data_IF_709261594940
#
_entry.id   IF_709261594940
#
_cell.length_a   1.000
_cell.length_b   1.000
_cell.length_c   1.000
_cell.angle_alpha   90.00
_cell.angle_beta   90.00
_cell.angle_gamma   90.00
#
_symmetry.space_group_name_H-M   'P 1'
#
loop_
_entity.id
_entity.type
_entity.pdbx_description
1 polymer ?
#
# COMPACT_ATOMS: atom_id res chain seq x y z
N UNK A 1 3.29 8.36 -4.10
CA UNK A 1 2.21 8.34 -3.31
C UNK A 1 1.03 9.47 -3.71
N UNK A 2 0.44 10.21 -4.51
CA UNK A 2 -0.36 11.08 -5.14
C UNK A 2 -1.05 9.61 -6.31
N UNK A 3 -0.48 8.88 -6.81
CA UNK A 3 -1.10 7.77 -7.43
C UNK A 3 -1.95 7.09 -6.55
N UNK A 4 -1.37 6.40 -5.51
CA UNK A 4 -1.97 5.25 -4.77
C UNK A 4 -3.50 6.34 -3.93
N UNK A 5 -3.18 7.47 -3.56
CA UNK A 5 -4.44 8.44 -3.28
C UNK A 5 -5.42 8.23 -4.62
N UNK A 6 -5.02 8.51 -5.57
CA UNK A 6 -5.87 8.67 -6.71
C UNK A 6 -7.32 7.34 -6.60
N UNK A 7 -6.56 5.88 -6.45
CA UNK A 7 -7.43 5.00 -6.39
C UNK A 7 -8.57 5.19 -5.32
N UNK A 8 -8.34 6.09 -4.07
CA UNK A 8 -10.05 6.81 -3.55
C UNK A 8 -10.89 7.44 -4.71
N UNK A 9 -10.29 8.08 -5.73
CA UNK A 9 -11.93 9.03 -6.53
C UNK A 9 -12.18 7.89 -7.73
N UNK A 10 -10.67 7.27 -8.14
CA UNK A 10 -11.20 6.19 -9.25
C UNK A 10 -10.60 4.69 -9.09
N UNK A 11 -11.19 4.21 -8.56
CA UNK A 11 -10.62 2.78 -8.02
C UNK A 11 -9.89 1.97 -9.29
N UNK A 12 -8.64 1.21 -8.64
CA UNK A 12 -8.05 0.38 -9.49
C UNK A 12 -8.68 -0.98 -10.12
N UNK A 13 -7.73 -1.03 -11.78
CA UNK A 13 -8.55 -2.76 -12.07
C UNK A 13 -8.09 -3.58 -10.41
N UNK A 14 -9.41 -4.55 -10.94
CA UNK A 14 -9.72 -6.18 -10.18
C UNK A 14 -7.89 -7.04 -10.12
N UNK A 15 -7.83 -6.70 -8.79
CA UNK A 15 -6.21 -8.00 -8.73
C UNK A 15 -5.21 -6.63 -8.26
N UNK A 16 -5.66 -5.78 -8.26
CA UNK A 16 -4.29 -4.34 -8.19
C UNK A 16 -4.11 -4.46 -6.55
N UNK A 17 -5.22 -4.45 -5.35
CA UNK A 17 -4.91 -4.49 -4.52
C UNK A 17 -5.33 -5.80 -4.13
N UNK A 18 -4.30 -6.65 -2.94
CA UNK A 18 -4.73 -7.84 -2.73
C UNK A 18 -4.43 -8.06 -0.83
N UNK A 19 -5.18 -8.45 -0.44
CA UNK A 19 -5.38 -8.56 1.07
C UNK A 19 -4.88 -10.01 1.50
N UNK A 20 -4.28 -10.58 2.46
CA UNK A 20 -4.23 -11.66 3.30
C UNK A 20 -4.36 -11.37 4.59
N UNK A 21 -4.31 -12.41 5.74
CA UNK A 21 -4.69 -12.45 6.62
C UNK A 21 -3.06 -12.65 7.62
N UNK A 22 -3.05 -11.53 8.50
CA UNK A 22 -1.68 -11.24 9.46
C UNK A 22 -1.98 -12.06 10.62
N UNK A 23 -0.93 -12.00 11.45
CA UNK A 23 -2.26 -12.46 13.48
C UNK A 23 -2.54 -11.01 13.64
N UNK A 24 -3.41 -11.16 14.66
CA UNK A 24 -4.33 -10.43 15.16
C UNK A 24 -5.31 -10.68 14.18
N UNK A 25 -5.76 -8.77 14.51
CA UNK A 25 -6.94 -8.16 13.48
C UNK A 25 -6.17 -7.12 12.85
N UNK A 26 -4.58 -8.01 12.44
CA UNK A 26 -4.45 -7.33 11.06
C UNK A 26 -4.51 -7.98 10.09
N UNK A 27 -4.05 -7.24 8.61
CA UNK A 27 -4.07 -7.83 7.25
C UNK A 27 -3.06 -6.98 6.46
N UNK A 28 -2.31 -7.84 5.74
CA UNK A 28 -1.03 -7.72 5.00
C UNK A 28 -1.90 -7.59 3.42
N UNK A 29 -1.39 -5.98 3.02
CA UNK A 29 -1.49 -5.70 2.00
C UNK A 29 -0.64 -5.46 0.58
N UNK A 30 -1.14 -5.23 -0.41
CA UNK A 30 -0.46 -5.67 -1.56
C UNK A 30 -1.22 -4.74 -2.71
N UNK A 31 -0.32 -3.67 -2.78
CA UNK A 31 -1.05 -2.68 -3.88
C UNK A 31 0.23 -2.16 -5.46
N UNK A 32 -0.47 -2.97 -6.11
CA UNK A 32 0.93 -2.70 -6.98
C UNK A 32 0.53 -1.96 -8.29
N UNK A 33 1.15 -0.62 -8.35
CA UNK A 33 0.46 0.83 -9.04
C UNK A 33 1.71 0.76 -10.91
N UNK A 34 1.64 1.33 -11.69
CA UNK A 34 2.28 1.80 -12.36
C UNK A 34 3.52 2.23 -12.32
N UNK A 35 4.71 1.81 -12.37
CA UNK A 35 5.75 2.28 -11.24
C UNK A 35 6.37 1.79 -10.39
N UNK A 36 5.38 1.19 -9.49
CA UNK A 36 5.24 1.32 -7.77
C UNK A 36 4.92 0.37 -7.31
N UNK A 37 5.02 -0.74 -6.15
CA UNK A 37 4.31 -1.20 -5.25
C UNK A 37 4.76 -1.13 -3.66
N UNK A 38 3.48 -0.96 -3.59
CA UNK A 38 3.17 -0.95 -1.62
C UNK A 38 3.07 -2.22 -1.14
N UNK A 39 3.88 -2.73 -0.06
CA UNK A 39 3.60 -3.83 1.01
C UNK A 39 3.11 -3.24 2.34
N UNK A 40 2.37 -3.62 2.80
CA UNK A 40 1.57 -2.93 4.14
C UNK A 40 0.80 -4.02 5.29
N UNK A 41 1.67 -3.37 5.99
CA UNK A 41 0.20 -3.75 7.45
C UNK A 41 -0.30 -2.98 7.99
N UNK A 42 -1.92 -3.48 8.01
CA UNK A 42 -2.97 -2.15 8.88
C UNK A 42 -2.65 -1.72 9.85
N UNK A 43 -2.13 -2.38 10.87
CA UNK A 43 -2.05 -1.95 12.54
C UNK A 43 -0.22 -1.41 13.08
N UNK A 44 1.10 -1.49 11.34
CA UNK A 44 2.15 -1.37 11.27
C UNK A 44 2.29 -0.28 10.02
N UNK A 45 3.47 -0.91 9.30
CA UNK A 45 3.89 0.49 8.44
C UNK A 45 3.99 -0.20 7.11
N UNK A 46 3.92 0.43 6.11
CA UNK A 46 4.13 0.40 4.69
C UNK A 46 5.70 0.37 4.02
N UNK A 47 5.70 -0.15 3.38
CA UNK A 47 7.01 -0.36 2.47
C UNK A 47 6.98 0.27 0.76
N UNK A 48 7.35 1.07 0.62
CA UNK A 48 7.13 1.48 -1.09
C UNK A 48 8.54 1.07 -1.83
N UNK A 49 8.11 0.22 -2.88
CA UNK A 49 9.15 0.19 -3.89
C UNK A 49 9.24 0.68 -5.21
N UNK A 50 9.83 1.26 -5.80
CA UNK A 50 9.76 2.03 -7.00
C UNK A 50 10.47 0.89 -8.23
N UNK A 51 10.04 1.20 -9.41
CA UNK A 51 10.46 0.58 -10.74
C UNK A 51 11.89 1.12 -10.83
N UNK A 52 12.09 3.03 -10.91
CA UNK A 52 12.92 3.59 -11.11
C UNK A 52 14.25 3.31 -10.03
N UNK A 53 14.13 2.84 -8.75
CA UNK A 53 15.27 2.77 -8.42
C UNK A 53 15.09 1.37 -7.74
N UNK A 54 15.43 0.21 -8.78
CA UNK A 54 15.07 -0.98 -7.97
C UNK A 54 16.85 -1.25 -7.22
N UNK A 55 15.66 -2.16 -5.97
CA UNK A 55 16.46 -2.46 -4.60
C UNK A 55 16.04 -0.90 -3.68
N UNK A 56 15.80 0.43 -4.24
CA UNK A 56 15.32 0.99 -2.61
C UNK A 56 14.03 0.60 -1.99
N UNK A 57 14.34 0.62 -0.52
CA UNK A 57 13.07 0.32 0.07
C UNK A 57 12.32 1.35 0.88
N UNK A 58 11.25 2.19 0.67
CA UNK A 58 11.15 3.50 1.46
C UNK A 58 10.44 3.11 1.96
N UNK A 59 10.16 3.23 3.58
CA UNK A 59 9.68 3.24 4.82
C UNK A 59 8.51 4.14 4.75
N UNK A 60 7.65 3.51 4.95
CA UNK A 60 6.48 4.71 5.11
C UNK A 60 5.42 3.99 6.74
N UNK A 61 5.82 5.31 7.55
CA UNK A 61 5.32 4.46 9.14
C UNK A 61 4.20 4.88 9.26
N UNK A 62 3.59 4.35 10.30
CA UNK A 62 1.92 4.45 10.68
C UNK A 62 1.80 5.96 10.81
N UNK A 63 1.65 6.66 10.06
CA UNK A 63 0.79 8.12 10.36
C UNK A 63 -0.76 8.09 9.76
N UNK A 64 -1.09 9.08 10.14
CA UNK A 64 -2.34 9.20 9.86
C UNK A 64 -3.31 9.27 8.80
N UNK A 65 -2.08 9.21 7.83
CA UNK A 65 -2.13 8.90 5.78
C UNK A 65 -2.36 7.16 5.75
N UNK A 66 -1.82 6.56 6.44
CA UNK A 66 -1.76 5.04 5.93
C UNK A 66 -3.35 4.34 6.77
N UNK A 67 -3.62 4.49 7.59
CA UNK A 67 -5.06 3.96 8.11
C UNK A 67 -5.87 4.58 6.71
N UNK A 68 -6.20 5.50 6.41
CA UNK A 68 -6.90 6.51 5.69
C UNK A 68 -6.65 5.57 4.51
N UNK A 69 -5.54 5.25 3.75
CA UNK A 69 -5.52 4.58 2.51
C UNK A 69 -6.10 3.15 2.47
N UNK A 70 -6.18 2.45 3.38
CA UNK A 70 -6.28 1.42 3.96
C UNK A 70 -7.87 0.75 4.53
N UNK A 71 -8.16 1.91 4.74
CA UNK A 71 -9.56 1.89 5.07
C UNK A 71 -10.85 2.10 4.48
N UNK A 72 -10.42 2.20 2.68
CA UNK A 72 -11.20 2.32 1.82
C UNK A 72 -11.89 1.43 0.78
#
# INVERSE_FOLDING_TARGET
LAEARAYLDTPPPLGRIRSAFASDEARLLRVDGPGWSLVARTDDMAFVLLDAVPGEVIPVERGPRLPALLAG
#
